data_IF_403220637076
#
_entry.id   IF_403220637076
#
_cell.length_a   1.000
_cell.length_b   1.000
_cell.length_c   1.000
_cell.angle_alpha   90.00
_cell.angle_beta   90.00
_cell.angle_gamma   90.00
#
_symmetry.space_group_name_H-M   'P 1'
#
loop_
_entity.id
_entity.type
_entity.pdbx_description
1 polymer ?
#
# COMPACT_ATOMS: atom_id res chain seq x y z
N UNK A 1 -64.21 40.17 -28.68
CA UNK A 1 -62.55 39.49 -30.47
C UNK A 1 -61.93 40.16 -30.97
N UNK A 2 -60.83 39.93 -30.01
CA UNK A 2 -59.37 40.42 -30.53
C UNK A 2 -58.04 40.17 -29.88
N UNK A 3 -57.65 39.17 -29.82
CA UNK A 3 -56.35 39.11 -28.72
C UNK A 3 -55.14 39.24 -29.12
N UNK A 4 -54.43 40.72 -29.23
CA UNK A 4 -53.40 41.01 -29.75
C UNK A 4 -52.01 40.03 -28.59
N UNK A 5 -51.57 39.05 -29.05
CA UNK A 5 -50.63 38.35 -29.08
C UNK A 5 -49.25 39.21 -28.52
N UNK A 6 -48.87 39.12 -27.59
CA UNK A 6 -47.41 39.78 -27.14
C UNK A 6 -46.74 38.40 -27.19
N UNK A 7 -45.80 38.68 -27.88
CA UNK A 7 -44.38 37.25 -28.29
C UNK A 7 -43.34 37.92 -27.49
N UNK A 8 -43.28 37.55 -26.17
CA UNK A 8 -41.93 37.80 -25.30
C UNK A 8 -40.81 36.54 -25.58
N UNK A 9 -39.54 37.06 -26.28
CA UNK A 9 -38.69 36.05 -26.65
C UNK A 9 -38.09 35.70 -25.14
N UNK A 10 -38.08 34.32 -24.54
CA UNK A 10 -37.82 34.20 -23.57
C UNK A 10 -36.20 33.85 -23.90
N UNK A 11 -34.87 34.42 -24.10
CA UNK A 11 -33.58 33.96 -24.14
C UNK A 11 -33.42 33.52 -22.86
N UNK A 12 -33.01 32.16 -22.87
CA UNK A 12 -32.58 30.84 -21.77
C UNK A 12 -30.77 31.54 -22.25
N UNK A 13 -30.20 32.44 -20.96
CA UNK A 13 -29.03 32.26 -21.48
C UNK A 13 -28.66 31.20 -20.21
N UNK A 14 -27.83 30.34 -21.21
CA UNK A 14 -26.98 29.46 -20.11
C UNK A 14 -25.90 29.89 -19.76
N UNK A 15 -26.20 30.22 -18.37
CA UNK A 15 -25.88 30.44 -17.23
C UNK A 15 -24.49 29.10 -17.37
N UNK A 16 -23.43 28.87 -17.85
CA UNK A 16 -22.30 28.08 -17.71
C UNK A 16 -22.10 28.30 -16.26
N UNK A 17 -22.33 27.52 -14.96
CA UNK A 17 -21.89 27.25 -13.68
C UNK A 17 -20.90 27.08 -13.61
N UNK A 18 -19.36 27.88 -13.83
CA UNK A 18 -18.20 27.05 -13.49
C UNK A 18 -18.74 27.05 -12.23
N UNK A 19 -18.57 25.51 -12.45
CA UNK A 19 -17.90 24.63 -10.71
C UNK A 19 -17.26 24.74 -10.41
N UNK A 20 -17.18 25.63 -9.15
CA UNK A 20 -15.34 26.18 -8.41
C UNK A 20 -15.20 24.61 -8.36
N UNK A 21 -14.02 23.90 -8.16
CA UNK A 21 -13.45 22.69 -7.99
C UNK A 21 -13.49 23.07 -6.60
N UNK A 22 -13.60 22.24 -5.61
CA UNK A 22 -13.27 22.12 -4.32
C UNK A 22 -11.98 21.69 -3.87
N UNK A 23 -11.84 21.86 -2.95
CA UNK A 23 -10.62 21.13 -2.28
C UNK A 23 -10.80 19.69 -2.08
N UNK A 24 -9.32 19.25 -3.50
CA UNK A 24 -9.22 17.60 -3.00
C UNK A 24 -8.14 17.57 -2.12
N UNK A 25 -8.65 16.19 -1.15
CA UNK A 25 -8.23 15.61 0.00
C UNK A 25 -7.51 14.63 -0.28
N UNK A 26 -6.07 14.93 -0.29
CA UNK A 26 -5.33 13.34 -0.49
C UNK A 26 -4.92 12.86 1.14
N UNK A 27 -4.99 11.63 1.45
CA UNK A 27 -5.15 11.08 2.90
C UNK A 27 -3.79 10.24 2.64
N UNK A 28 -2.31 10.44 3.34
CA UNK A 28 -1.13 10.19 3.13
C UNK A 28 -0.60 9.36 4.13
N UNK A 29 -0.04 7.94 4.46
CA UNK A 29 1.20 7.98 5.28
C UNK A 29 2.53 7.92 4.73
N UNK A 30 3.70 8.05 5.06
CA UNK A 30 4.95 8.40 4.44
C UNK A 30 5.86 6.86 5.16
N UNK A 31 6.92 6.07 3.74
CA UNK A 31 7.75 5.72 4.17
C UNK A 31 8.63 6.76 4.10
N UNK A 32 9.56 6.97 5.12
CA UNK A 32 10.71 7.94 4.92
C UNK A 32 9.81 9.02 4.66
N UNK A 33 11.07 9.73 3.90
CA UNK A 33 10.50 11.25 3.04
C UNK A 33 9.65 11.31 2.00
N UNK A 34 8.69 10.06 1.56
CA UNK A 34 7.64 10.20 0.23
C UNK A 34 6.14 11.45 0.75
N UNK A 35 6.30 11.63 2.26
CA UNK A 35 4.97 12.96 2.30
C UNK A 35 5.77 13.89 1.64
N UNK A 36 7.11 14.51 1.85
CA UNK A 36 8.00 15.56 1.32
C UNK A 36 7.62 15.04 0.31
N UNK A 37 7.90 14.75 -0.87
CA UNK A 37 8.18 14.64 -2.48
C UNK A 37 6.80 14.37 -2.91
N UNK A 38 5.82 14.06 -1.98
CA UNK A 38 4.58 14.23 -2.72
C UNK A 38 3.80 15.66 -2.60
N UNK A 39 3.94 16.23 -1.36
CA UNK A 39 3.89 17.56 -1.20
C UNK A 39 4.33 18.20 -2.35
N UNK A 40 5.84 18.29 -2.80
CA UNK A 40 6.49 18.84 -3.62
C UNK A 40 5.64 18.93 -4.91
N UNK A 41 4.83 17.35 -5.02
CA UNK A 41 4.53 17.39 -7.14
C UNK A 41 3.49 17.74 -6.51
N UNK A 42 2.69 17.91 -5.67
CA UNK A 42 1.63 18.80 -5.61
C UNK A 42 1.58 19.78 -5.86
N UNK A 43 2.45 20.65 -4.74
CA UNK A 43 2.27 22.28 -5.16
C UNK A 43 2.73 22.67 -6.68
N UNK A 44 3.59 22.01 -7.34
CA UNK A 44 3.62 21.70 -8.82
C UNK A 44 2.39 21.91 -9.69
N UNK A 45 1.58 20.27 -9.34
CA UNK A 45 0.58 20.28 -9.72
C UNK A 45 -0.46 22.01 -9.82
N UNK A 46 -0.52 22.14 -8.61
CA UNK A 46 -1.38 23.04 -8.08
C UNK A 46 -1.12 24.42 -8.58
N UNK A 47 0.46 24.81 -9.09
CA UNK A 47 1.05 25.81 -10.10
C UNK A 47 0.77 25.47 -11.18
N UNK A 48 0.45 24.63 -11.99
CA UNK A 48 0.29 24.59 -13.19
C UNK A 48 -1.26 24.51 -13.47
N UNK A 49 -2.00 24.16 -12.38
CA UNK A 49 -3.11 23.70 -12.55
C UNK A 49 -4.56 24.82 -11.93
N UNK A 50 -3.89 26.29 -12.08
CA UNK A 50 -4.52 27.25 -11.46
C UNK A 50 -6.14 26.85 -10.75
N UNK A 51 -6.93 26.97 -9.82
CA UNK A 51 -8.00 26.66 -9.45
C UNK A 51 -8.67 25.33 -9.37
N UNK A 52 -7.62 24.11 -8.81
CA UNK A 52 -7.53 23.14 -8.45
C UNK A 52 -7.20 23.00 -7.19
N UNK A 53 -7.31 23.02 -6.08
CA UNK A 53 -6.68 23.06 -4.05
C UNK A 53 -6.67 21.70 -3.82
N UNK A 54 -5.38 21.19 -3.78
CA UNK A 54 -5.21 19.80 -2.98
C UNK A 54 -4.52 19.79 -1.45
N UNK A 55 -5.11 19.47 -0.80
CA UNK A 55 -4.32 19.38 0.49
C UNK A 55 -3.89 18.14 0.82
N UNK A 56 -2.66 17.70 1.45
CA UNK A 56 -1.86 16.64 1.19
C UNK A 56 -2.10 16.56 3.21
N UNK A 57 -3.05 15.75 3.65
CA UNK A 57 -3.30 15.13 5.07
C UNK A 57 -2.24 13.69 5.25
N UNK A 58 -0.96 14.15 5.41
CA UNK A 58 -0.26 13.52 5.70
C UNK A 58 -0.28 13.22 7.50
N UNK A 59 -0.50 11.31 7.55
CA UNK A 59 -1.36 10.49 8.40
C UNK A 59 -0.10 9.83 9.30
N UNK A 60 -0.17 9.52 10.69
CA UNK A 60 0.81 8.30 10.82
C UNK A 60 -0.07 7.07 10.16
N UNK A 61 1.16 6.10 9.93
CA UNK A 61 0.46 4.99 9.34
C UNK A 61 -1.08 4.09 10.00
N UNK A 62 -0.83 3.86 11.42
CA UNK A 62 -1.75 3.72 12.06
C UNK A 62 -3.16 4.29 11.93
N UNK A 63 -3.25 5.94 11.83
CA UNK A 63 -4.68 6.35 11.09
C UNK A 63 -5.02 5.66 10.14
N UNK A 64 -4.33 5.33 8.97
CA UNK A 64 -4.83 5.07 8.19
C UNK A 64 -5.38 3.20 8.04
N UNK A 65 -4.67 2.35 9.17
CA UNK A 65 -5.02 1.08 9.44
C UNK A 65 -6.63 1.14 9.88
N UNK A 66 -6.53 2.20 11.37
CA UNK A 66 -8.01 2.24 11.96
C UNK A 66 -8.91 3.22 12.26
N UNK A 67 -8.98 4.19 11.76
CA UNK A 67 -9.31 5.27 11.16
C UNK A 67 -10.09 5.43 9.43
N UNK A 68 -9.15 5.43 8.65
CA UNK A 68 -9.97 5.77 7.31
C UNK A 68 -11.11 4.59 6.63
N UNK A 69 -11.11 3.19 7.37
CA UNK A 69 -12.00 2.27 7.03
C UNK A 69 -13.33 2.85 7.46
N UNK A 70 -13.27 3.32 8.41
CA UNK A 70 -14.68 3.79 9.78
C UNK A 70 -14.87 5.13 8.90
N UNK A 71 -14.19 5.92 8.40
CA UNK A 71 -14.78 7.60 7.93
C UNK A 71 -15.21 6.87 5.77
N UNK A 72 -14.49 5.71 5.73
CA UNK A 72 -15.31 5.24 4.39
C UNK A 72 -16.45 5.04 4.52
N UNK A 73 -16.57 3.67 5.41
CA UNK A 73 -18.28 3.25 5.69
C UNK A 73 -18.74 4.48 6.62
N UNK A 74 -18.81 5.82 6.73
CA UNK A 74 -19.23 6.86 7.05
C UNK A 74 -19.54 7.86 5.88
N UNK A 75 -19.02 7.29 4.74
CA UNK A 75 -19.16 7.99 3.37
C UNK A 75 -18.24 9.68 3.66
N UNK A 76 -17.31 9.74 4.69
CA UNK A 76 -16.36 10.73 4.76
C UNK A 76 -15.19 10.59 4.61
N UNK A 77 -14.99 9.54 3.83
CA UNK A 77 -13.49 8.95 3.44
C UNK A 77 -12.84 10.50 2.38
N UNK A 78 -11.49 10.20 2.73
CA UNK A 78 -10.68 11.11 1.54
C UNK A 78 -10.98 11.28 -0.04
N UNK A 79 -10.76 12.34 -0.81
CA UNK A 79 -10.52 11.88 -2.48
C UNK A 79 -10.00 11.20 -3.02
N UNK A 80 -8.87 10.86 -2.56
CA UNK A 80 -7.30 10.01 -2.70
C UNK A 80 -7.07 9.36 -1.51
N UNK A 81 -6.90 8.51 -1.35
CA UNK A 81 -6.12 7.73 0.06
C UNK A 81 -5.13 6.96 -0.41
N UNK A 82 -3.77 6.85 0.18
CA UNK A 82 -3.07 5.40 -0.07
C UNK A 82 -2.90 4.72 0.85
N UNK A 83 -3.00 3.38 0.87
CA UNK A 83 -3.25 2.65 1.81
C UNK A 83 -2.56 1.25 1.65
N UNK A 84 -2.92 0.28 2.05
CA UNK A 84 -1.53 -1.08 2.36
C UNK A 84 -3.25 -2.30 2.78
N UNK A 85 -3.74 -1.83 2.93
CA UNK A 85 -5.72 -2.91 3.15
C UNK A 85 -6.43 -2.86 1.78
N UNK A 86 -5.57 -3.34 0.76
CA UNK A 86 -5.94 -2.98 -0.49
C UNK A 86 -7.32 -3.77 -0.87
N UNK A 87 -7.58 -4.96 -0.75
CA UNK A 87 -8.63 -5.27 -1.29
C UNK A 87 -9.58 -5.69 -0.13
N UNK A 88 -9.58 -5.51 1.27
CA UNK A 88 -10.35 -5.34 2.19
C UNK A 88 -11.07 -4.12 1.40
N UNK A 89 -10.47 -2.64 1.28
CA UNK A 89 -11.35 -1.51 1.05
C UNK A 89 -11.85 -1.40 -0.42
N UNK A 90 -11.94 -2.80 -1.17
CA UNK A 90 -12.29 -2.52 -2.18
C UNK A 90 -13.77 -2.16 -2.90
N UNK A 91 -14.64 -1.88 -1.93
CA UNK A 91 -15.83 -1.47 -2.32
C UNK A 91 -15.64 0.02 -2.15
N UNK A 92 -15.18 0.79 -1.85
CA UNK A 92 -14.73 1.91 -1.66
C UNK A 92 -14.29 2.46 -2.75
N UNK A 93 -13.92 2.41 -3.77
CA UNK A 93 -12.96 2.73 -4.90
C UNK A 93 -13.92 3.09 -5.84
N UNK A 94 -13.69 4.14 -6.41
CA UNK A 94 -14.33 5.24 -7.66
C UNK A 94 -13.47 4.03 -8.44
N UNK A 95 -14.69 3.64 -9.62
CA UNK A 95 -14.72 3.50 -10.99
C UNK A 95 -13.64 4.62 -11.85
N UNK A 96 -12.67 4.84 -11.79
CA UNK A 96 -11.43 5.69 -12.84
C UNK A 96 -11.88 5.75 -14.32
N UNK A 97 -12.17 4.40 -14.55
CA UNK A 97 -12.39 4.27 -16.28
C UNK A 97 -13.17 5.30 -17.17
N UNK A 98 -13.91 5.74 -16.93
CA UNK A 98 -15.06 6.85 -17.31
C UNK A 98 -13.86 8.23 -17.48
N UNK A 99 -13.12 8.73 -16.59
CA UNK A 99 -12.37 9.59 -16.16
C UNK A 99 -10.91 9.42 -16.21
N UNK A 100 -10.35 8.66 -16.12
CA UNK A 100 -8.64 8.61 -17.18
C UNK A 100 -9.05 9.10 -18.99
N UNK A 101 -7.89 9.38 -19.18
CA UNK A 101 -7.54 10.29 -20.48
C UNK A 101 -7.50 8.32 -21.63
N UNK A 102 -7.12 7.93 -21.12
CA UNK A 102 -6.44 6.80 -21.52
C UNK A 102 -6.41 5.16 -20.52
N UNK A 103 -7.59 4.25 -20.80
CA UNK A 103 -8.03 3.44 -19.72
C UNK A 103 -6.78 2.46 -20.25
N UNK A 104 -6.77 2.18 -21.25
CA UNK A 104 -5.55 1.55 -22.21
C UNK A 104 -4.13 0.82 -21.74
N UNK A 105 -4.15 2.13 -21.40
CA UNK A 105 -2.22 2.80 -20.72
C UNK A 105 -2.45 2.51 -19.21
N UNK A 106 -3.55 2.40 -18.61
CA UNK A 106 -3.69 2.12 -17.43
C UNK A 106 -3.64 0.30 -17.01
N UNK A 107 -4.56 -0.06 -18.10
CA UNK A 107 -4.47 -1.86 -17.98
C UNK A 107 -3.15 -2.47 -18.32
N UNK A 108 -2.81 -1.73 -19.66
CA UNK A 108 -1.29 -2.25 -19.94
C UNK A 108 -0.46 -2.15 -18.68
N UNK A 109 -0.15 -0.89 -17.92
CA UNK A 109 1.21 -0.58 -16.88
C UNK A 109 0.27 -0.76 -15.24
N UNK A 110 -0.35 -0.97 -15.69
CA UNK A 110 -1.32 -1.28 -13.88
C UNK A 110 -1.85 -2.52 -13.53
N UNK A 111 -2.39 -3.18 -14.92
CA UNK A 111 -3.75 -3.90 -14.81
C UNK A 111 -3.18 -5.16 -14.29
N UNK A 112 -2.54 -5.79 -14.01
CA UNK A 112 -1.63 -6.77 -13.27
C UNK A 112 -2.06 -7.20 -11.71
N UNK A 113 -2.30 -5.66 -11.35
CA UNK A 113 -2.66 -5.45 -9.93
C UNK A 113 -3.71 -5.08 -9.79
N UNK A 114 -4.72 -4.69 -10.89
CA UNK A 114 -6.25 -4.29 -10.19
C UNK A 114 -7.17 -5.67 -9.68
N UNK A 115 -7.04 -7.02 -9.54
CA UNK A 115 -7.40 -7.91 -8.98
C UNK A 115 -7.44 -7.63 -7.51
N UNK A 116 -6.00 -7.59 -7.27
CA UNK A 116 -5.88 -6.76 -5.66
C UNK A 116 -6.49 -5.81 -4.75
N UNK A 117 -6.95 -4.76 -5.54
CA UNK A 117 -7.67 -3.64 -5.00
C UNK A 117 -9.21 -3.54 -5.64
N UNK A 118 -9.34 -3.99 -6.80
CA UNK A 118 -11.00 -4.16 -6.87
C UNK A 118 -11.78 -5.02 -6.36
N UNK A 119 -13.05 -4.88 -6.31
CA UNK A 119 -13.91 -5.97 -6.23
C UNK A 119 -13.64 -7.14 -7.05
N UNK A 120 -13.88 -8.32 -6.43
CA UNK A 120 -14.45 -9.50 -7.32
C UNK A 120 -15.17 -9.99 -8.46
N UNK A 121 -14.34 -9.87 -9.78
CA UNK A 121 -15.32 -10.07 -10.60
C UNK A 121 -16.01 -8.78 -11.26
N UNK A 122 -15.52 -7.31 -10.65
CA UNK A 122 -15.34 -5.93 -11.37
C UNK A 122 -14.19 -6.12 -12.45
N UNK A 123 -14.55 -5.34 -13.24
CA UNK A 123 -13.65 -4.59 -14.56
C UNK A 123 -12.92 -3.30 -13.97
N UNK A 124 -13.19 -2.34 -12.92
CA UNK A 124 -13.01 -0.90 -12.50
C UNK A 124 -11.45 -0.87 -12.74
N UNK A 125 -11.11 0.03 -13.26
CA UNK A 125 -9.80 0.74 -12.59
C UNK A 125 -9.58 1.81 -11.26
N UNK A 126 -9.42 0.68 -9.97
CA UNK A 126 -9.95 1.42 -8.87
C UNK A 126 -8.36 2.16 -8.02
N UNK A 127 -7.35 2.20 -9.30
CA UNK A 127 -6.24 3.02 -9.11
C UNK A 127 -4.89 2.34 -9.72
N UNK A 128 -3.70 3.16 -8.57
CA UNK A 128 -2.70 2.14 -8.68
C UNK A 128 -1.90 1.69 -7.75
N UNK A 129 -0.75 0.78 -8.11
CA UNK A 129 -0.09 0.61 -6.85
C UNK A 129 1.73 1.81 -7.34
N UNK A 130 1.54 2.37 -6.09
CA UNK A 130 2.15 3.13 -5.60
C UNK A 130 3.50 3.03 -5.54
N UNK A 131 4.06 1.40 -4.92
CA UNK A 131 5.03 0.56 -4.56
C UNK A 131 4.49 -0.95 -4.52
N UNK A 132 5.39 -1.75 -5.16
CA UNK A 132 5.57 -3.11 -4.71
C UNK A 132 6.89 -3.48 -3.62
N UNK A 133 6.50 -3.85 -2.46
CA UNK A 133 7.67 -4.44 -2.10
C UNK A 133 7.82 -5.72 -1.42
N UNK A 134 9.44 -6.05 -1.11
CA UNK A 134 9.57 -7.80 -1.37
C UNK A 134 10.11 -7.09 0.34
N UNK A 135 9.56 -8.43 1.10
CA UNK A 135 10.09 -8.79 2.53
C UNK A 135 11.50 -9.74 2.25
N UNK A 136 12.81 -9.05 2.87
CA UNK A 136 13.68 -10.08 2.90
C UNK A 136 14.63 -9.70 3.71
N UNK A 137 15.88 -10.91 4.23
CA UNK A 137 16.98 -10.04 5.25
C UNK A 137 17.90 -9.21 4.41
N UNK A 138 18.19 -8.35 5.26
CA UNK A 138 19.15 -7.32 4.94
C UNK A 138 20.35 -8.25 6.11
N UNK A 139 21.73 -7.90 5.61
CA UNK A 139 22.90 -8.68 5.94
C UNK A 139 24.01 -6.91 5.84
N UNK A 140 24.70 -6.59 7.41
CA UNK A 140 25.50 -6.11 7.18
C UNK A 140 27.51 -7.08 6.70
N UNK A 141 27.85 -6.70 5.84
CA UNK A 141 28.79 -7.37 5.00
C UNK A 141 30.08 -6.96 5.58
N UNK A 142 30.22 -5.93 6.28
CA UNK A 142 31.22 -5.33 6.97
C UNK A 142 31.30 -6.08 8.04
N UNK A 143 30.51 -6.22 9.17
CA UNK A 143 30.62 -7.12 10.24
C UNK A 143 30.88 -8.57 9.82
N UNK A 144 30.65 -9.06 8.75
CA UNK A 144 31.13 -10.62 8.66
C UNK A 144 32.56 -10.75 8.02
N UNK A 145 32.80 -9.59 7.47
CA UNK A 145 34.19 -9.21 6.99
C UNK A 145 35.02 -9.35 7.88
N UNK A 146 35.17 -8.21 9.14
CA UNK A 146 35.90 -8.25 10.32
C UNK A 146 35.77 -9.56 10.96
N UNK A 147 34.56 -10.18 11.21
CA UNK A 147 34.96 -11.42 11.66
C UNK A 147 35.05 -12.48 11.10
N UNK A 148 35.75 -12.61 9.77
CA UNK A 148 36.30 -13.69 9.13
C UNK A 148 35.00 -14.78 8.89
N UNK A 149 33.89 -14.38 8.77
CA UNK A 149 32.95 -15.51 8.85
C UNK A 149 32.75 -14.67 7.47
N UNK A 150 32.23 -16.11 6.42
CA UNK A 150 31.94 -16.21 4.77
C UNK A 150 30.28 -15.84 4.99
N UNK A 151 30.30 -14.79 4.48
CA UNK A 151 28.84 -15.16 3.85
C UNK A 151 27.85 -15.98 3.61
N UNK A 152 26.48 -16.55 4.11
CA UNK A 152 26.21 -17.96 3.50
C UNK A 152 25.74 -17.62 1.97
N UNK A 153 25.34 -18.74 1.33
CA UNK A 153 24.98 -18.26 -0.47
C UNK A 153 23.70 -18.18 -0.33
N UNK A 154 23.11 -17.59 -1.25
CA UNK A 154 21.56 -17.48 -1.58
C UNK A 154 20.56 -18.77 -1.30
N UNK A 155 21.01 -19.91 -1.53
CA UNK A 155 20.40 -21.56 -0.87
C UNK A 155 20.47 -21.88 0.61
N UNK A 156 21.39 -21.32 1.00
CA UNK A 156 21.52 -21.36 2.82
C UNK A 156 20.22 -20.86 3.51
N UNK A 157 19.98 -22.27 4.36
CA UNK A 157 18.76 -22.25 5.21
C UNK A 157 19.03 -21.06 6.10
N UNK A 158 17.73 -21.03 6.99
CA UNK A 158 17.86 -20.14 8.33
C UNK A 158 18.60 -20.33 9.32
N UNK A 159 18.56 -21.82 10.09
CA UNK A 159 19.66 -21.91 10.60
C UNK A 159 21.22 -21.96 10.58
N UNK A 160 21.45 -22.05 9.16
CA UNK A 160 22.76 -21.92 8.36
C UNK A 160 23.37 -20.07 8.68
N UNK A 161 22.21 -19.74 8.37
CA UNK A 161 22.44 -17.68 8.49
C UNK A 161 22.24 -17.34 10.01
N UNK A 162 21.71 -17.97 11.08
CA UNK A 162 21.45 -17.52 12.34
C UNK A 162 23.06 -18.15 12.97
N UNK A 163 23.45 -19.35 12.70
CA UNK A 163 24.85 -19.65 12.89
C UNK A 163 26.10 -18.69 12.42
N UNK A 164 25.66 -18.40 11.46
CA UNK A 164 26.51 -17.56 11.00
C UNK A 164 26.72 -16.03 11.30
N UNK A 165 25.41 -15.65 11.41
CA UNK A 165 25.08 -13.95 12.02
C UNK A 165 25.52 -14.80 14.05
N UNK A 166 25.67 -15.76 14.56
CA UNK A 166 26.36 -15.88 15.81
C UNK A 166 27.28 -16.25 15.77
N UNK A 167 28.32 -16.51 14.95
CA UNK A 167 30.09 -16.27 15.16
C UNK A 167 29.83 -14.53 14.82
N UNK A 168 29.49 -14.32 13.73
CA UNK A 168 29.81 -12.38 13.47
C UNK A 168 29.61 -11.63 15.26
N UNK A 169 28.12 -12.11 15.75
CA UNK A 169 28.02 -11.32 16.73
C UNK A 169 28.79 -11.59 18.12
N UNK A 170 29.41 -12.78 18.59
CA UNK A 170 30.68 -13.09 19.52
C UNK A 170 31.89 -12.33 18.51
N UNK A 171 32.30 -12.54 17.62
CA UNK A 171 33.19 -11.59 17.32
C UNK A 171 33.39 -10.00 17.46
N UNK A 172 32.50 -9.87 16.87
CA UNK A 172 31.99 -8.36 16.93
C UNK A 172 31.45 -7.80 18.33
N UNK A 173 31.23 -8.55 19.09
CA UNK A 173 30.38 -8.50 20.59
C UNK A 173 28.95 -7.52 20.30
N UNK A 174 28.95 -8.10 19.43
CA UNK A 174 27.39 -7.32 19.20
C UNK A 174 26.11 -7.60 20.20
N UNK A 175 25.27 -6.98 20.19
CA UNK A 175 24.01 -7.03 21.18
C UNK A 175 22.95 -8.59 20.55
N UNK A 176 22.95 -8.87 19.46
CA UNK A 176 22.05 -9.73 19.07
C UNK A 176 22.87 -10.20 18.00
N UNK A 177 22.76 -11.29 17.20
CA UNK A 177 23.10 -11.91 15.92
C UNK A 177 21.81 -11.83 14.78
N UNK A 178 20.64 -11.31 15.23
CA UNK A 178 19.72 -11.03 14.45
C UNK A 178 18.66 -10.56 15.26
N UNK A 179 17.42 -9.60 13.79
CA UNK A 179 16.69 -8.91 14.86
C UNK A 179 15.01 -9.42 13.32
N UNK A 180 14.72 -9.69 14.03
CA UNK A 180 13.12 -9.85 13.41
C UNK A 180 11.90 -9.02 14.24
N UNK A 181 10.76 -8.27 12.94
CA UNK A 181 10.03 -7.89 14.12
C UNK A 181 8.79 -9.14 13.88
N UNK A 182 8.23 -9.12 15.29
CA UNK A 182 7.82 -10.45 15.65
C UNK A 182 6.14 -10.74 15.08
N UNK A 183 5.42 -9.48 14.27
CA UNK A 183 3.98 -8.90 13.64
C UNK A 183 4.36 -10.42 12.70
N UNK A 184 2.89 -10.78 12.95
CA UNK A 184 2.40 -11.91 11.48
C UNK A 184 3.36 -10.91 9.91
N UNK A 185 2.53 -10.22 9.86
CA UNK A 185 3.30 -9.74 8.62
C UNK A 185 4.57 -9.91 8.34
N UNK A 186 5.58 -9.61 9.25
CA UNK A 186 7.18 -10.10 8.71
C UNK A 186 7.61 -11.07 9.16
N UNK A 187 6.56 -11.92 10.12
CA UNK A 187 7.34 -13.47 10.04
C UNK A 187 6.40 -13.90 8.69
N UNK A 188 5.73 -13.55 8.00
CA UNK A 188 5.00 -14.54 7.20
C UNK A 188 5.87 -15.29 5.76
N UNK A 189 7.07 -14.43 5.28
CA UNK A 189 7.53 -14.77 4.19
C UNK A 189 8.68 -15.89 5.01
N UNK A 190 9.42 -15.99 5.88
CA UNK A 190 9.58 -17.19 6.76
C UNK A 190 9.23 -18.34 6.93
N UNK A 191 8.03 -17.69 7.44
CA UNK A 191 6.92 -19.31 7.20
C UNK A 191 6.58 -20.25 6.12
N UNK A 192 6.12 -19.25 5.13
CA UNK A 192 6.14 -19.39 3.82
C UNK A 192 6.99 -20.51 3.47
N UNK A 193 8.39 -20.21 3.71
CA UNK A 193 9.76 -21.18 3.18
C UNK A 193 9.57 -22.36 4.04
N UNK A 194 9.05 -22.46 5.10
CA UNK A 194 8.28 -23.72 5.62
C UNK A 194 7.82 -24.55 5.05
N UNK A 195 6.81 -23.99 4.13
CA UNK A 195 5.85 -24.76 3.49
C UNK A 195 4.45 -24.05 4.50
N UNK A 196 4.50 -22.59 4.93
CA UNK A 196 2.80 -22.85 5.17
C UNK A 196 1.81 -21.92 4.35
N UNK A 197 0.74 -21.92 4.65
CA UNK A 197 -0.45 -21.48 3.58
C UNK A 197 -1.60 -20.94 4.73
N UNK A 198 -1.72 -19.76 4.58
CA UNK A 198 -2.68 -19.06 5.28
C UNK A 198 -4.19 -19.27 4.51
N UNK A 199 -4.01 -19.79 3.55
CA UNK A 199 -5.76 -19.88 2.69
C UNK A 199 -6.08 -21.29 2.39
N UNK A 200 -7.16 -21.34 3.25
CA UNK A 200 -7.67 -22.74 3.45
C UNK A 200 -8.52 -23.18 2.13
N UNK A 201 -9.52 -24.33 1.78
CA UNK A 201 -9.85 -24.88 0.55
C UNK A 201 -11.00 -24.07 0.23
N UNK A 202 -11.74 -23.51 1.22
CA UNK A 202 -12.85 -22.49 1.14
C UNK A 202 -12.42 -20.79 0.92
N UNK A 203 -11.20 -20.73 0.46
CA UNK A 203 -10.77 -19.35 0.16
C UNK A 203 -10.46 -18.74 1.49
N UNK A 204 -11.05 -19.11 2.81
CA UNK A 204 -10.65 -18.12 4.08
C UNK A 204 -9.57 -18.51 4.85
N UNK A 205 -9.47 -17.91 5.84
CA UNK A 205 -7.97 -18.26 6.64
C UNK A 205 -7.97 -19.39 7.19
N UNK A 206 -6.97 -19.95 6.74
CA UNK A 206 -6.50 -21.62 7.28
C UNK A 206 -6.20 -21.25 8.66
N UNK A 207 -6.68 -22.97 9.75
CA UNK A 207 -5.82 -23.06 10.73
C UNK A 207 -4.57 -22.79 10.65
N UNK A 208 -3.31 -22.67 11.99
CA UNK A 208 -2.09 -22.90 12.14
C UNK A 208 -1.56 -24.32 11.69
N UNK A 209 -0.20 -23.91 10.11
CA UNK A 209 -0.28 -24.95 9.68
C UNK A 209 1.18 -25.82 10.60
N UNK A 210 1.67 -26.89 10.06
CA UNK A 210 2.98 -27.50 10.54
C UNK A 210 4.05 -26.57 10.12
N UNK A 211 3.78 -25.97 8.86
CA UNK A 211 4.92 -24.80 8.15
C UNK A 211 5.46 -23.47 9.22
N UNK A 212 4.14 -23.08 9.34
CA UNK A 212 3.87 -21.72 10.50
C UNK A 212 4.61 -22.46 12.32
N UNK A 213 4.29 -23.40 12.32
CA UNK A 213 4.82 -24.23 14.15
C UNK A 213 6.14 -24.32 13.58
N UNK A 214 6.78 -25.29 12.97
CA UNK A 214 8.25 -25.26 12.58
C UNK A 214 8.92 -23.86 12.67
N UNK A 215 8.55 -22.57 11.85
CA UNK A 215 9.21 -21.47 11.70
C UNK A 215 9.12 -20.86 13.40
N UNK A 216 7.82 -20.59 13.41
CA UNK A 216 8.06 -20.55 15.03
C UNK A 216 8.81 -20.26 16.00
N UNK A 217 8.82 -22.05 16.39
CA UNK A 217 9.43 -22.96 17.14
C UNK A 217 10.83 -22.24 16.82
N UNK A 218 11.49 -22.48 15.78
CA UNK A 218 12.40 -21.93 15.41
C UNK A 218 13.01 -20.57 15.71
N UNK A 219 12.24 -19.64 15.57
CA UNK A 219 12.49 -18.25 16.20
C UNK A 219 12.61 -18.54 17.41
N UNK A 220 11.52 -18.63 18.24
CA UNK A 220 11.90 -19.17 19.57
C UNK A 220 12.91 -19.51 19.94
N UNK A 221 13.20 -20.81 19.10
CA UNK A 221 14.68 -21.43 19.89
C UNK A 221 15.85 -20.38 20.12
N UNK A 222 16.03 -19.93 18.06
CA UNK A 222 17.08 -18.84 17.98
C UNK A 222 17.11 -17.98 18.96
N UNK A 223 16.04 -17.55 19.81
CA UNK A 223 16.09 -15.98 20.58
C UNK A 223 16.18 -16.36 21.78
N UNK A 224 16.20 -17.90 22.67
CA UNK A 224 16.09 -17.98 23.67
C UNK A 224 17.54 -17.76 24.54
#
# INVERSE_FOLDING_TARGET
MRMNSIILGLSVGLLSSTAFAGDVRVMWYSDGVEGEVIQDLLNRFMKDNPGINVILDNVAYKVIQEQLPVELEAGRGPDIARVTNIKELADHWLDLTPVVADPAYWQTNFGDQFDWMRPDGSKIIPGFMTQITLTGGFVNKTLFEQAGVPIPAGTATWDEWIDAAGKVQQSQQLNAAFAIDRSGHRISAPNISYGANYIGSDGLPAPIDAGTKAFAEKLVNWVA
#
